data_IF_362476043578
#
_entry.id   IF_362476043578
#
_cell.length_a   1.000
_cell.length_b   1.000
_cell.length_c   1.000
_cell.angle_alpha   90.00
_cell.angle_beta   90.00
_cell.angle_gamma   90.00
#
_symmetry.space_group_name_H-M   'P 1'
#
loop_
_entity.id
_entity.type
_entity.pdbx_description
1 polymer ?
#
# COMPACT_ATOMS: atom_id res chain seq x y z
N UNK A 1 -12.04 -18.29 -10.21
CA UNK A 1 -12.24 -17.32 -8.98
C UNK A 1 -12.97 -16.07 -9.56
N UNK A 2 -12.18 -15.14 -10.70
CA UNK A 2 -12.48 -14.09 -11.19
C UNK A 2 -13.88 -14.45 -11.87
N UNK A 3 -14.14 -14.92 -12.86
CA UNK A 3 -15.70 -15.22 -13.29
C UNK A 3 -16.42 -15.19 -11.84
N UNK A 4 -16.12 -16.31 -11.40
CA UNK A 4 -16.75 -16.58 -10.27
C UNK A 4 -17.38 -15.14 -9.03
N UNK A 5 -15.90 -14.26 -8.99
CA UNK A 5 -16.76 -13.03 -8.58
C UNK A 5 -17.31 -12.10 -9.07
N UNK A 6 -17.34 -11.96 -10.71
CA UNK A 6 -17.94 -11.22 -11.62
C UNK A 6 -19.33 -11.52 -11.75
N UNK A 7 -19.69 -13.26 -11.55
CA UNK A 7 -21.03 -13.86 -11.53
C UNK A 7 -21.53 -13.29 -10.03
N UNK A 8 -21.22 -12.99 -8.82
CA UNK A 8 -21.86 -12.76 -7.67
C UNK A 8 -22.17 -11.63 -7.77
N UNK A 9 -21.31 -10.61 -8.03
CA UNK A 9 -21.19 -9.13 -8.65
C UNK A 9 -22.34 -8.63 -9.04
N UNK A 10 -22.52 -9.18 -10.69
CA UNK A 10 -23.40 -9.44 -11.39
C UNK A 10 -25.15 -9.58 -10.66
N UNK A 11 -24.60 -10.53 -10.06
CA UNK A 11 -26.49 -11.01 -8.66
C UNK A 11 -26.62 -9.96 -7.69
N UNK A 12 -25.61 -8.80 -7.69
CA UNK A 12 -26.00 -7.92 -6.42
C UNK A 12 -27.25 -7.47 -7.22
N UNK A 13 -27.17 -6.90 -8.26
CA UNK A 13 -28.09 -6.29 -9.66
C UNK A 13 -27.99 -4.84 -9.27
N UNK A 14 -26.61 -4.48 -8.37
CA UNK A 14 -26.14 -2.73 -8.02
C UNK A 14 -25.26 -2.67 -8.72
N UNK A 15 -25.98 -1.44 -9.91
CA UNK A 15 -24.64 -1.12 -10.94
C UNK A 15 -23.27 -0.23 -10.72
N UNK A 16 -23.57 0.59 -9.59
CA UNK A 16 -22.53 1.55 -8.80
C UNK A 16 -21.23 0.30 -8.10
N UNK A 17 -22.07 -0.61 -7.27
CA UNK A 17 -21.01 -1.70 -7.17
C UNK A 17 -19.98 -2.28 -7.97
N UNK A 18 -21.19 -2.84 -9.21
CA UNK A 18 -20.60 -3.46 -9.96
C UNK A 18 -19.50 -2.36 -11.04
N UNK A 19 -19.93 -0.97 -11.06
CA UNK A 19 -18.67 -0.07 -11.38
C UNK A 19 -17.59 0.23 -10.21
N UNK A 20 -17.82 -0.25 -9.23
CA UNK A 20 -16.55 0.32 -8.80
C UNK A 20 -15.77 -0.82 -8.19
N UNK A 21 -16.09 -2.16 -8.18
CA UNK A 21 -15.48 -3.59 -8.19
C UNK A 21 -14.67 -3.72 -9.94
N UNK A 22 -15.57 -3.15 -10.92
CA UNK A 22 -14.81 -2.80 -12.21
C UNK A 22 -13.72 -2.06 -11.84
N UNK A 23 -13.67 -0.88 -11.64
CA UNK A 23 -12.25 0.44 -11.52
C UNK A 23 -11.25 -0.27 -10.88
N UNK A 24 -11.73 -1.08 -9.61
CA UNK A 24 -10.59 -2.03 -8.51
C UNK A 24 -9.53 -2.70 -10.02
N UNK A 25 -10.47 -3.79 -10.59
CA UNK A 25 -9.74 -4.51 -11.59
C UNK A 25 -8.89 -3.52 -12.43
N UNK A 26 -8.89 -2.49 -12.92
CA UNK A 26 -8.90 -1.51 -13.83
C UNK A 26 -7.57 -1.38 -13.02
N UNK A 27 -7.44 -1.00 -11.96
CA UNK A 27 -6.64 -0.05 -10.70
C UNK A 27 -5.33 -1.11 -10.66
N UNK A 28 -5.54 -2.61 -10.56
CA UNK A 28 -4.56 -3.64 -10.06
C UNK A 28 -4.12 -3.16 -10.97
N UNK A 29 -4.39 -3.82 -12.84
CA UNK A 29 -3.70 -4.00 -13.54
C UNK A 29 -2.75 -2.17 -14.11
N UNK A 30 -3.07 -1.19 -13.78
CA UNK A 30 -1.88 0.18 -13.71
C UNK A 30 -0.72 -0.03 -12.72
N UNK A 31 -1.21 -0.73 -11.57
CA UNK A 31 -0.51 -1.23 -10.41
C UNK A 31 0.84 -2.12 -10.69
N UNK A 32 0.54 -2.68 -11.31
CA UNK A 32 1.32 -4.10 -11.97
C UNK A 32 2.42 -3.55 -12.79
N UNK A 33 1.68 -2.79 -13.92
CA UNK A 33 2.76 -1.66 -14.68
C UNK A 33 3.53 -0.70 -14.41
N UNK A 34 3.00 -0.12 -13.21
CA UNK A 34 3.87 0.59 -13.08
C UNK A 34 4.53 0.31 -12.46
N UNK A 35 4.45 -0.98 -11.60
CA UNK A 35 5.47 -1.52 -10.24
C UNK A 35 6.73 -1.97 -11.51
N UNK A 36 6.18 -2.56 -12.73
CA UNK A 36 7.32 -2.94 -13.77
C UNK A 36 8.27 -2.38 -14.31
N UNK A 37 7.66 -1.13 -14.13
CA UNK A 37 8.81 0.03 -15.04
C UNK A 37 9.41 1.04 -13.90
N UNK A 38 8.81 0.84 -12.62
CA UNK A 38 10.03 1.52 -11.90
C UNK A 38 10.82 0.76 -10.62
N UNK A 39 11.27 -0.68 -11.34
CA UNK A 39 12.22 -1.52 -10.22
C UNK A 39 14.20 -0.95 -10.42
N UNK A 40 14.15 -0.71 -9.58
CA UNK A 40 15.74 -0.26 -9.04
C UNK A 40 15.60 1.32 -9.79
N UNK A 41 14.77 1.79 -9.43
CA UNK A 41 14.21 3.12 -9.60
C UNK A 41 14.74 4.24 -8.59
N UNK A 42 15.37 4.58 -8.42
CA UNK A 42 16.06 5.37 -6.71
C UNK A 42 15.61 7.15 -6.95
N UNK A 43 14.68 7.03 -7.97
CA UNK A 43 13.96 8.55 -8.24
C UNK A 43 12.53 8.62 -8.09
N UNK A 44 12.76 6.75 -7.75
CA UNK A 44 10.98 7.09 -7.22
C UNK A 44 10.16 8.06 -5.79
N UNK A 45 9.09 8.58 -6.14
CA UNK A 45 8.72 9.18 -5.11
C UNK A 45 8.07 8.81 -4.05
N UNK A 46 8.08 9.69 -2.81
CA UNK A 46 6.84 8.76 -1.96
C UNK A 46 5.61 8.68 -2.25
N UNK A 47 5.37 9.87 -2.90
CA UNK A 47 3.70 10.02 -3.93
C UNK A 47 4.17 8.55 -4.77
N UNK A 48 5.03 8.78 -5.69
CA UNK A 48 4.62 7.29 -6.98
C UNK A 48 4.74 6.34 -5.98
N UNK A 49 4.93 5.53 -4.81
CA UNK A 49 5.00 4.69 -3.68
C UNK A 49 3.83 5.02 -3.48
N UNK A 50 2.89 5.34 -3.37
CA UNK A 50 1.41 5.82 -2.47
C UNK A 50 0.79 5.52 -3.34
N UNK A 51 1.07 6.16 -4.52
CA UNK A 51 -0.35 6.16 -5.75
C UNK A 51 0.37 4.45 -6.15
N UNK A 52 1.34 3.42 -6.54
CA UNK A 52 1.13 2.50 -6.35
C UNK A 52 0.75 1.66 -5.43
N UNK A 53 0.60 1.79 -4.49
CA UNK A 53 0.41 1.04 -2.87
C UNK A 53 -1.20 1.34 -2.89
N UNK A 54 -1.94 2.24 -3.66
CA UNK A 54 -3.29 2.45 -3.66
C UNK A 54 -3.80 1.98 -4.22
N UNK A 55 -3.14 1.83 -5.87
CA UNK A 55 -3.44 1.23 -7.03
C UNK A 55 -3.88 -0.56 -6.40
N UNK A 56 -2.48 -0.96 -6.32
CA UNK A 56 -2.11 -2.88 -6.01
C UNK A 56 -3.22 -3.13 -4.72
N UNK A 57 -3.30 -2.38 -3.83
CA UNK A 57 -3.75 -3.07 -2.60
C UNK A 57 -5.23 -2.15 -2.06
N UNK A 58 -4.61 -0.56 -1.76
CA UNK A 58 -5.58 0.12 -0.77
C UNK A 58 -6.85 0.36 -1.74
N UNK A 59 -6.89 -0.02 -3.17
CA UNK A 59 -7.80 0.51 -3.96
C UNK A 59 -9.87 -1.04 -3.93
N UNK A 60 -8.93 -1.78 -3.24
CA UNK A 60 -9.89 -3.06 -3.16
C UNK A 60 -10.60 -2.81 -1.61
N UNK A 61 -9.75 -2.67 -0.63
CA UNK A 61 -9.99 -1.90 0.94
C UNK A 61 -10.93 -0.82 0.25
N UNK A 62 -10.75 0.32 -0.32
CA UNK A 62 -11.66 1.49 -0.51
C UNK A 62 -12.77 0.99 -0.86
N UNK A 63 -12.93 0.49 -1.98
CA UNK A 63 -13.91 -0.12 -2.63
C UNK A 63 -14.99 -0.97 -1.42
N UNK A 64 -14.35 -1.92 -1.34
CA UNK A 64 -15.43 -2.89 -0.20
C UNK A 64 -15.86 -2.03 0.56
N UNK A 65 -15.02 -1.25 1.29
CA UNK A 65 -15.87 -0.15 2.25
C UNK A 65 -17.10 0.66 1.47
N UNK A 66 -16.60 1.34 1.02
CA UNK A 66 -17.73 2.07 0.25
C UNK A 66 -19.19 1.10 -0.75
N UNK A 67 -18.30 -0.09 -1.26
CA UNK A 67 -19.36 -0.95 -1.23
C UNK A 67 -20.68 -1.30 -0.70
N UNK A 68 -20.40 -1.33 0.76
CA UNK A 68 -20.82 -1.86 2.08
C UNK A 68 -21.83 -0.56 2.24
N UNK A 69 -21.35 0.30 2.20
CA UNK A 69 -22.05 1.63 2.55
C UNK A 69 -23.38 1.50 1.76
N UNK A 70 -23.30 1.60 0.31
CA UNK A 70 -23.99 1.75 -0.68
C UNK A 70 -25.34 0.62 -0.39
N UNK A 71 -24.87 -0.57 -0.05
CA UNK A 71 -25.81 -1.87 -0.21
C UNK A 71 -26.77 -1.56 1.38
N UNK A 72 -26.23 -0.74 2.31
CA UNK A 72 -27.30 -0.52 3.32
C UNK A 72 -28.00 0.54 2.64
N UNK A 73 -28.02 1.43 1.78
CA UNK A 73 -28.92 2.89 1.62
C UNK A 73 -28.94 3.81 2.33
N UNK A 74 -27.09 4.23 2.69
CA UNK A 74 -26.53 5.34 3.74
C UNK A 74 -26.79 6.55 2.37
N UNK A 75 -26.64 7.40 2.82
CA UNK A 75 -26.17 8.49 2.41
C UNK A 75 -25.28 8.85 1.58
N UNK A 76 -25.21 9.22 0.75
CA UNK A 76 -23.62 9.57 -0.36
C UNK A 76 -22.27 9.88 0.59
N UNK A 77 -22.79 11.34 1.13
CA UNK A 77 -21.48 11.60 2.11
C UNK A 77 -20.71 10.35 2.76
N UNK A 78 -21.60 9.30 3.25
CA UNK A 78 -21.37 8.19 4.22
C UNK A 78 -20.30 7.81 3.47
N UNK A 79 -21.28 7.08 2.06
CA UNK A 79 -20.23 6.36 0.95
C UNK A 79 -18.90 6.76 0.86
N UNK A 80 -18.57 7.90 0.45
CA UNK A 80 -17.83 8.40 0.63
C UNK A 80 -16.68 8.49 1.45
N UNK A 81 -17.06 8.98 2.55
CA UNK A 81 -16.38 8.42 3.86
C UNK A 81 -15.82 7.08 3.87
N UNK A 82 -16.30 6.57 3.68
CA UNK A 82 -16.46 4.64 4.08
C UNK A 82 -15.08 4.56 2.69
N UNK A 83 -15.66 5.36 1.82
CA UNK A 83 -14.26 5.11 1.30
C UNK A 83 -12.78 5.43 1.21
N UNK A 84 -12.74 6.67 1.56
CA UNK A 84 -11.47 7.43 2.35
C UNK A 84 -10.92 7.06 3.35
N UNK A 85 -11.81 5.83 4.35
CA UNK A 85 -11.32 5.38 5.24
C UNK A 85 -10.80 3.95 4.91
N UNK A 86 -11.14 3.32 3.85
CA UNK A 86 -10.67 1.80 3.22
C UNK A 86 -9.51 2.32 3.12
N UNK A 87 -9.24 3.26 1.88
CA UNK A 87 -8.39 3.88 1.34
C UNK A 87 -7.56 4.29 2.86
N UNK A 88 -6.88 4.96 2.91
CA UNK A 88 -6.15 5.00 4.13
C UNK A 88 -5.72 4.12 5.20
N UNK A 89 -6.71 2.93 5.29
CA UNK A 89 -6.34 1.81 6.01
C UNK A 89 -5.52 0.55 4.93
N UNK A 90 -6.07 0.89 4.13
CA UNK A 90 -5.20 -0.11 2.95
C UNK A 90 -4.23 0.67 2.87
N UNK A 91 -3.86 1.92 2.43
CA UNK A 91 -2.25 2.05 2.23
C UNK A 91 -1.79 2.02 3.83
N UNK A 92 -1.96 1.96 4.98
CA UNK A 92 -1.25 1.89 6.20
C UNK A 92 -1.03 0.58 6.23
N UNK A 93 -2.04 -0.60 5.99
CA UNK A 93 -1.36 -1.88 5.97
C UNK A 93 -0.65 -2.72 4.71
N UNK A 94 -0.42 -1.82 3.84
CA UNK A 94 0.74 -2.07 3.06
C UNK A 94 1.91 -1.46 3.24
N UNK A 95 2.04 -0.38 3.97
CA UNK A 95 3.08 0.47 4.43
C UNK A 95 3.96 -0.77 5.91
N UNK A 96 2.90 -1.21 6.38
CA UNK A 96 3.19 -2.00 7.70
C UNK A 96 3.92 -3.31 6.68
N UNK A 97 3.23 -4.05 5.72
CA UNK A 97 3.55 -5.20 5.18
C UNK A 97 5.19 -5.23 4.39
N UNK A 98 5.53 -3.41 4.14
CA UNK A 98 6.41 -3.59 3.54
C UNK A 98 7.86 -3.44 4.49
N UNK A 99 6.94 -2.99 5.81
CA UNK A 99 8.18 -3.12 7.17
C UNK A 99 8.44 -4.07 7.45
N UNK A 100 7.73 -5.19 7.63
CA UNK A 100 7.69 -6.61 7.52
C UNK A 100 8.70 -7.18 6.94
N UNK A 101 8.99 -6.69 5.19
CA UNK A 101 10.06 -7.41 4.83
C UNK A 101 11.47 -6.90 4.86
N UNK A 102 11.62 -6.28 5.99
CA UNK A 102 12.60 -5.83 6.51
C UNK A 102 13.23 -6.13 7.69
N UNK A 103 12.10 -6.34 8.96
CA UNK A 103 11.74 -6.56 10.23
C UNK A 103 11.75 -7.98 10.55
N UNK A 104 11.08 -8.54 10.00
CA UNK A 104 10.77 -10.51 10.12
C UNK A 104 12.68 -11.17 10.28
N UNK A 105 12.68 -11.72 11.59
CA UNK A 105 14.04 -12.40 11.68
C UNK A 105 13.85 -13.71 10.66
N UNK A 106 15.28 -14.01 10.17
CA UNK A 106 15.89 -14.64 9.37
C UNK A 106 15.10 -16.63 9.98
N UNK A 107 14.60 -16.50 10.83
CA UNK A 107 14.09 -16.96 12.02
C UNK A 107 12.61 -17.85 12.13
N UNK A 108 12.07 -17.12 11.68
CA UNK A 108 10.69 -17.21 11.44
C UNK A 108 10.26 -17.59 10.06
N UNK A 109 10.70 -16.94 8.98
CA UNK A 109 10.87 -17.34 7.38
C UNK A 109 11.34 -17.59 6.50
N UNK A 110 12.59 -17.93 7.31
CA UNK A 110 14.07 -18.95 5.98
C UNK A 110 14.65 -17.70 4.81
N UNK A 111 14.52 -16.72 4.44
CA UNK A 111 14.87 -15.99 4.00
C UNK A 111 15.43 -14.70 4.28
N UNK A 112 16.78 -14.25 3.33
CA UNK A 112 17.31 -12.65 4.15
C UNK A 112 16.46 -12.01 3.66
N UNK A 113 16.12 -10.79 4.76
CA UNK A 113 15.49 -10.01 4.99
C UNK A 113 16.03 -8.49 3.50
N UNK A 114 14.35 -7.98 3.04
CA UNK A 114 14.74 -6.80 1.66
C UNK A 114 14.49 -7.73 0.66
N UNK A 115 13.44 -8.79 0.92
CA UNK A 115 12.84 -9.64 -0.61
C UNK A 115 12.66 -8.71 -1.62
N UNK A 116 12.28 -7.72 -1.42
CA UNK A 116 11.68 -6.65 -2.24
C UNK A 116 12.49 -6.01 -3.11
N UNK A 117 13.40 -5.58 -2.22
CA UNK A 117 14.69 -4.48 -2.26
C UNK A 117 15.37 -5.25 -3.23
N UNK A 118 15.84 -6.53 -3.28
CA UNK A 118 16.45 -7.73 -3.85
C UNK A 118 15.87 -7.78 -5.23
N UNK A 119 14.36 -7.64 -5.30
CA UNK A 119 13.88 -7.84 -7.03
C UNK A 119 13.66 -6.20 -7.12
N UNK A 120 14.47 -5.10 -6.85
CA UNK A 120 14.27 -3.89 -7.13
C UNK A 120 12.93 -3.29 -6.69
N UNK A 121 11.78 -3.55 -5.97
CA UNK A 121 10.79 -2.65 -5.85
C UNK A 121 11.60 -1.87 -4.28
N UNK A 122 11.37 -0.70 -4.73
CA UNK A 122 11.81 0.35 -3.67
C UNK A 122 10.51 0.76 -3.14
N UNK A 123 10.57 0.03 -1.58
CA UNK A 123 9.34 0.54 -0.41
C UNK A 123 9.86 1.37 0.24
N UNK A 124 8.80 2.11 0.79
CA UNK A 124 8.74 3.42 1.97
C UNK A 124 10.22 3.03 2.86
N UNK A 125 10.27 2.05 3.92
CA UNK A 125 11.85 1.91 4.10
C UNK A 125 12.69 2.58 3.05
N UNK A 126 12.73 2.39 2.11
CA UNK A 126 14.50 2.30 0.74
C UNK A 126 14.12 4.04 0.77
N UNK A 127 12.91 4.38 0.09
CA UNK A 127 12.63 6.05 -0.50
C UNK A 127 12.88 6.78 1.12
N UNK A 128 12.62 6.68 2.01
CA UNK A 128 12.69 7.27 3.03
C UNK A 128 14.81 7.36 3.75
N UNK A 129 15.18 6.17 3.11
CA UNK A 129 16.45 5.79 3.14
C UNK A 129 17.59 6.66 2.20
N UNK A 130 16.98 6.89 0.79
CA UNK A 130 17.71 7.53 -0.02
C UNK A 130 17.74 8.93 -0.18
N UNK A 131 16.63 9.52 1.00
CA UNK A 131 16.93 11.02 0.95
C UNK A 131 17.97 11.36 1.74
N UNK A 132 18.15 10.84 2.45
CA UNK A 132 20.17 10.15 3.92
C UNK A 132 21.16 9.70 3.20
N UNK A 133 20.83 8.89 2.47
CA UNK A 133 22.10 8.01 2.68
C UNK A 133 22.58 7.94 0.99
N UNK A 134 23.01 9.20 0.26
CA UNK A 134 23.26 9.04 -0.88
C UNK A 134 24.03 7.45 -1.22
N UNK A 135 25.01 6.58 -0.89
CA UNK A 135 25.56 5.62 -1.18
C UNK A 135 24.66 4.26 -1.04
N UNK A 136 23.19 4.54 -0.99
CA UNK A 136 22.29 3.70 -1.19
C UNK A 136 21.83 3.29 -2.40
N UNK A 137 22.28 4.19 -3.26
CA UNK A 137 21.66 5.13 -4.67
C UNK A 137 22.82 3.72 -5.38
N UNK A 138 24.09 3.95 -5.16
CA UNK A 138 25.00 2.88 -5.57
C UNK A 138 25.08 1.65 -5.39
N UNK A 139 24.59 1.51 -4.06
CA UNK A 139 24.53 -0.41 -4.15
C UNK A 139 23.28 -0.62 -4.89
N UNK A 140 21.75 0.22 -4.87
CA UNK A 140 20.77 0.04 -5.78
C UNK A 140 21.15 -0.55 -7.47
N UNK A 141 21.61 0.72 -7.49
CA UNK A 141 22.10 0.58 -9.50
C UNK A 141 23.04 -0.36 -9.25
N UNK A 142 23.80 -1.10 -8.89
CA UNK A 142 24.39 -2.17 -8.75
C UNK A 142 23.80 -3.25 -8.92
N UNK A 143 22.50 -3.35 -8.82
CA UNK A 143 21.37 -4.34 -8.92
C UNK A 143 21.74 -5.83 -7.67
N UNK A 144 22.51 -5.26 -6.62
CA UNK A 144 23.24 -5.84 -5.83
C UNK A 144 24.04 -7.27 -6.42
N UNK A 145 24.88 -6.91 -7.48
CA UNK A 145 25.77 -8.04 -8.31
C UNK A 145 26.72 -8.45 -7.42
N UNK A 146 27.22 -7.41 -6.32
CA UNK A 146 28.10 -7.59 -5.03
C UNK A 146 27.77 -8.54 -4.25
N UNK A 147 28.59 -9.29 -3.86
CA UNK A 147 28.40 -10.40 -2.80
C UNK A 147 28.10 -10.05 -1.20
N UNK A 148 26.89 -9.75 -0.69
CA UNK A 148 27.12 -8.73 0.51
C UNK A 148 26.63 -7.47 0.46
N UNK A 149 26.33 -6.91 -0.19
CA UNK A 149 25.72 -5.84 -1.38
C UNK A 149 24.30 -5.84 -0.31
N UNK A 150 23.15 -6.56 -1.07
CA UNK A 150 22.41 -6.44 -0.28
C UNK A 150 21.84 -6.20 1.25
N UNK A 151 22.85 -6.96 2.05
CA UNK A 151 22.94 -7.09 3.56
C UNK A 151 23.47 -5.61 3.95
N UNK A 152 24.38 -5.52 3.31
CA UNK A 152 24.87 -3.61 3.45
C UNK A 152 23.72 -2.66 3.69
N UNK A 153 23.21 -3.28 2.05
CA UNK A 153 21.98 -2.05 1.67
C UNK A 153 21.15 -2.01 2.83
N UNK A 154 20.62 -2.77 3.22
CA UNK A 154 19.17 -3.62 4.39
C UNK A 154 19.80 -2.90 5.76
N UNK A 155 21.26 -2.99 6.15
CA UNK A 155 22.22 -2.11 7.26
C UNK A 155 22.05 -0.84 7.73
N UNK A 156 22.15 -0.10 5.58
CA UNK A 156 21.63 1.30 5.94
C UNK A 156 20.75 1.75 6.02
N UNK A 157 19.69 1.44 5.04
CA UNK A 157 17.87 1.57 5.72
C UNK A 157 17.96 1.50 6.97
N UNK A 158 18.33 0.65 7.68
CA UNK A 158 18.08 0.50 9.00
C UNK A 158 18.60 1.61 10.03
N UNK A 159 19.96 1.87 9.44
CA UNK A 159 21.14 2.99 10.17
C UNK A 159 20.29 4.03 10.29
N UNK A 160 20.00 4.67 8.75
CA UNK A 160 19.35 5.89 8.48
C UNK A 160 17.81 6.36 9.39
N UNK A 161 17.23 5.05 9.64
CA UNK A 161 15.76 5.39 10.19
C UNK A 161 14.58 5.60 9.31
N UNK A 162 15.37 4.48 7.86
CA UNK A 162 14.10 4.44 7.16
C UNK A 162 13.24 3.23 7.46
N UNK A 163 13.15 2.40 8.45
CA UNK A 163 12.28 2.12 9.05
C UNK A 163 10.64 2.69 9.79
N UNK A 164 11.67 3.97 10.70
CA UNK A 164 10.82 3.92 12.06
C UNK A 164 10.22 5.38 10.63
N UNK A 165 10.93 5.98 9.76
CA UNK A 165 10.17 6.79 9.07
C UNK A 165 8.91 6.65 8.24
N UNK A 166 9.00 4.88 7.79
CA UNK A 166 8.04 4.24 7.30
C UNK A 166 6.64 4.16 8.30
N UNK A 167 7.30 3.49 9.87
CA UNK A 167 6.66 3.69 10.40
C UNK A 167 5.28 4.80 11.14
N UNK A 168 6.01 5.80 10.77
CA UNK A 168 5.50 7.25 10.72
C UNK A 168 4.56 6.98 10.18
N UNK A 169 4.74 6.83 8.47
CA UNK A 169 4.05 6.89 7.80
C UNK A 169 2.95 6.06 7.81
N UNK A 170 2.48 4.69 8.29
CA UNK A 170 1.72 4.15 8.24
C UNK A 170 0.84 4.71 9.57
N UNK A 171 1.08 4.89 10.45
CA UNK A 171 0.59 5.00 11.81
C UNK A 171 -0.31 6.54 11.15
N UNK A 172 0.11 7.60 10.53
CA UNK A 172 -0.56 8.64 10.18
C UNK A 172 -1.64 8.54 9.13
N UNK A 173 -1.34 7.07 8.53
CA UNK A 173 -2.92 6.57 7.52
C UNK A 173 -3.90 5.89 8.42
N UNK A 174 -3.28 5.29 9.61
CA UNK A 174 -4.18 4.55 10.12
C UNK A 174 -4.74 5.73 11.00
N UNK A 175 -4.30 6.84 11.49
CA UNK A 175 -4.70 7.60 12.19
C UNK A 175 -6.08 8.32 11.41
N UNK A 176 -5.68 9.00 10.48
CA UNK A 176 -6.16 9.56 8.71
C UNK A 176 -8.15 8.69 9.19
N UNK A 177 -7.61 7.12 8.81
CA UNK A 177 -8.89 6.05 9.11
C UNK A 177 -9.57 6.30 10.36
N UNK A 178 -9.02 6.22 11.32
CA UNK A 178 -9.63 6.83 12.49
C UNK A 178 -10.48 7.61 12.46
N UNK A 179 -10.11 9.17 12.18
CA UNK A 179 -10.65 10.28 12.12
C UNK A 179 -11.78 10.09 11.23
N UNK A 180 -11.92 9.77 10.18
CA UNK A 180 -13.32 9.43 9.16
C UNK A 180 -14.04 8.70 10.09
N UNK A 181 -13.56 7.68 10.28
CA UNK A 181 -14.42 6.79 10.68
C UNK A 181 -15.67 7.22 12.21
N UNK A 182 -14.58 8.19 12.99
CA UNK A 182 -15.93 8.54 14.13
C UNK A 182 -16.15 10.08 13.39
N UNK A 183 -15.77 10.87 12.42
CA UNK A 183 -16.91 11.45 12.12
C UNK A 183 -17.94 10.80 11.09
N UNK A 184 -17.53 9.69 10.34
CA UNK A 184 -19.01 8.62 10.29
C UNK A 184 -20.16 8.26 11.10
N UNK A 185 -19.74 7.55 11.80
CA UNK A 185 -20.37 7.63 13.22
C UNK A 185 -21.16 8.81 13.60
N UNK A 186 -20.47 10.17 13.73
CA UNK A 186 -21.12 10.98 14.45
C UNK A 186 -22.55 11.27 13.61
N UNK A 187 -22.78 11.47 12.60
CA UNK A 187 -23.52 11.60 11.15
C UNK A 187 -24.66 10.23 11.14
N UNK A 188 -24.01 9.15 11.24
CA UNK A 188 -24.97 8.15 11.90
C UNK A 188 -25.69 7.67 13.04
N UNK A 189 -25.49 8.23 13.88
CA UNK A 189 -25.58 8.47 15.24
C UNK A 189 -25.78 10.00 16.12
N UNK A 190 -26.78 10.72 15.45
CA UNK A 190 -26.13 12.23 16.25
C UNK A 190 -26.79 12.23 17.64
N UNK A 191 -26.38 12.69 18.81
CA UNK A 191 -26.29 13.08 19.77
C UNK A 191 -27.58 13.95 20.16
#
# INVERSE_FOLDING_TARGET
MFAQSSWYLANLENIEVIKLISQVIKDFASGEIKQASSLFDCDVTLEDYLMKSYYKTASLIAASSKCAAILTGVGSNVCDQMFEFGKNLGLSFQVVDDILDFTQSAEQLGKPAGNDLEKGNLTAPVIFALEKEPKLRDIIDSEFTESGSLADAVDLIVKCGGIERAQDLAKEKAELAVEILIMTSIILFPL
#
